data_IF_203145471688
#
_entry.id   IF_203145471688
#
_cell.length_a   1.000
_cell.length_b   1.000
_cell.length_c   1.000
_cell.angle_alpha   90.00
_cell.angle_beta   90.00
_cell.angle_gamma   90.00
#
_symmetry.space_group_name_H-M   'P 1'
#
loop_
_entity.id
_entity.type
_entity.pdbx_description
1 polymer ?
#
# COMPACT_ATOMS: atom_id res chain seq x y z
N UNK A 1 1.93 -0.91 -75.96
CA UNK A 1 1.89 -1.63 -75.05
C UNK A 1 2.11 -0.36 -73.85
N UNK A 2 1.44 0.30 -73.31
CA UNK A 2 2.00 1.81 -72.05
C UNK A 2 1.37 1.36 -71.16
N UNK A 3 2.46 1.30 -69.89
CA UNK A 3 2.37 0.54 -68.32
C UNK A 3 1.80 2.41 -67.86
N UNK A 4 0.39 2.47 -67.38
CA UNK A 4 0.10 3.12 -66.23
C UNK A 4 0.92 2.99 -65.06
N UNK A 5 0.77 4.31 -64.78
CA UNK A 5 1.65 4.38 -62.85
C UNK A 5 0.59 3.40 -61.84
N UNK A 6 1.02 3.36 -61.13
CA UNK A 6 -0.30 2.34 -60.10
C UNK A 6 -0.70 3.42 -58.83
N UNK A 7 -1.81 3.41 -59.11
CA UNK A 7 -2.18 4.71 -57.73
C UNK A 7 -1.81 3.82 -56.27
N UNK A 8 -1.27 4.07 -55.28
CA UNK A 8 -0.66 4.14 -53.59
C UNK A 8 -3.20 4.42 -53.38
N UNK A 9 -3.14 3.45 -52.67
CA UNK A 9 -4.23 3.14 -51.46
C UNK A 9 -4.92 4.73 -50.65
N UNK A 10 -5.79 5.29 -50.75
CA UNK A 10 -6.29 6.23 -49.97
C UNK A 10 -6.37 6.43 -48.70
N UNK A 11 -5.59 5.01 -47.99
CA UNK A 11 -5.56 4.68 -46.76
C UNK A 11 -4.74 5.16 -45.69
N UNK A 12 -3.99 6.00 -46.71
CA UNK A 12 -2.67 6.43 -45.75
C UNK A 12 -2.53 7.66 -45.56
N UNK A 13 -3.50 8.35 -46.10
CA UNK A 13 -3.96 10.24 -45.68
C UNK A 13 -4.68 10.47 -44.46
N UNK A 14 -5.47 9.18 -44.78
CA UNK A 14 -6.64 9.33 -43.20
C UNK A 14 -6.03 8.68 -42.44
N UNK A 15 -5.23 7.43 -42.11
CA UNK A 15 -4.64 7.74 -40.78
C UNK A 15 -3.51 8.26 -40.74
N UNK A 16 -2.68 9.20 -41.31
CA UNK A 16 -1.78 10.04 -41.15
C UNK A 16 -2.54 11.34 -40.42
N UNK A 17 -3.56 11.39 -41.24
CA UNK A 17 -4.66 13.16 -40.54
C UNK A 17 -5.03 12.30 -39.00
N UNK A 18 -5.47 11.08 -38.72
CA UNK A 18 -6.22 10.62 -37.62
C UNK A 18 -4.51 10.89 -36.32
N UNK A 19 -3.37 10.59 -36.91
CA UNK A 19 -2.41 10.50 -36.56
C UNK A 19 -2.22 11.58 -35.89
N UNK A 20 -2.02 12.56 -36.59
CA UNK A 20 -1.65 14.11 -36.44
C UNK A 20 -3.08 15.06 -35.41
N UNK A 21 -3.89 14.48 -35.65
CA UNK A 21 -5.35 15.33 -34.90
C UNK A 21 -4.79 14.66 -33.72
N UNK A 22 -4.15 13.20 -33.11
CA UNK A 22 -4.83 12.70 -31.76
C UNK A 22 -2.70 13.22 -31.56
N UNK A 23 -2.01 13.53 -32.24
CA UNK A 23 -0.70 14.52 -31.41
C UNK A 23 -1.00 15.36 -31.39
N UNK A 24 -1.67 16.28 -31.99
CA UNK A 24 -2.38 17.33 -30.99
C UNK A 24 -2.94 17.64 -30.14
N UNK A 25 -4.53 16.67 -30.05
CA UNK A 25 -4.93 16.69 -28.82
C UNK A 25 -3.85 16.37 -27.62
N UNK A 26 -3.23 15.58 -27.50
CA UNK A 26 -1.91 15.02 -26.96
C UNK A 26 -1.02 16.73 -26.12
N UNK A 27 -0.53 17.01 -27.54
CA UNK A 27 -0.17 18.59 -27.02
C UNK A 27 -0.96 19.36 -26.44
N UNK A 28 -2.20 19.39 -26.97
CA UNK A 28 -2.94 20.51 -25.99
C UNK A 28 -3.12 19.94 -24.36
N UNK A 29 -3.41 18.80 -24.36
CA UNK A 29 -3.42 18.27 -23.06
C UNK A 29 -2.40 18.59 -22.05
N UNK A 30 -1.19 18.19 -22.83
CA UNK A 30 0.27 18.23 -21.97
C UNK A 30 0.34 20.07 -21.72
N UNK A 31 -0.06 20.52 -22.61
CA UNK A 31 0.04 22.15 -22.31
C UNK A 31 -0.89 22.70 -21.63
N UNK A 32 -1.90 22.32 -21.57
CA UNK A 32 -2.98 22.73 -20.33
C UNK A 32 -2.52 22.31 -19.20
N UNK A 33 -1.94 21.03 -18.90
CA UNK A 33 -1.60 20.68 -17.58
C UNK A 33 -0.66 21.45 -16.94
N UNK A 34 0.83 22.29 -17.89
CA UNK A 34 1.83 22.63 -17.88
C UNK A 34 1.12 24.51 -17.08
N UNK A 35 0.39 25.11 -18.13
CA UNK A 35 -0.33 26.08 -17.80
C UNK A 35 -1.04 26.18 -16.59
N UNK A 36 -2.00 24.98 -15.89
CA UNK A 36 -2.47 24.81 -14.66
C UNK A 36 -1.48 24.63 -13.55
N UNK A 37 -0.48 24.16 -13.74
CA UNK A 37 0.85 24.06 -12.72
C UNK A 37 1.55 25.25 -12.74
N UNK A 38 1.62 26.03 -13.77
CA UNK A 38 1.75 27.64 -13.57
C UNK A 38 1.48 28.75 -12.71
N UNK A 39 -0.41 28.49 -13.24
CA UNK A 39 -1.11 29.21 -12.11
C UNK A 39 -0.78 28.73 -10.66
N UNK A 40 -0.87 27.87 -9.98
CA UNK A 40 -1.21 27.31 -8.65
C UNK A 40 0.34 27.04 -7.99
N UNK A 41 1.35 26.96 -8.78
CA UNK A 41 2.54 26.89 -7.82
C UNK A 41 3.73 28.13 -8.10
N UNK A 42 3.39 29.18 -9.46
CA UNK A 42 3.92 30.48 -9.92
C UNK A 42 5.56 29.77 -10.91
N UNK A 43 5.41 28.48 -10.88
CA UNK A 43 6.58 27.27 -12.23
C UNK A 43 6.17 26.34 -12.77
N UNK A 44 6.38 26.39 -13.69
CA UNK A 44 5.81 24.63 -14.34
C UNK A 44 7.37 24.57 -15.17
N UNK A 45 7.36 22.97 -15.56
CA UNK A 45 7.99 22.64 -16.26
C UNK A 45 8.14 22.69 -17.71
N UNK A 46 10.23 22.95 -18.61
CA UNK A 46 10.87 23.83 -19.59
C UNK A 46 9.79 23.03 -20.69
N UNK A 47 9.18 21.78 -20.89
CA UNK A 47 8.47 21.33 -21.56
C UNK A 47 7.93 19.99 -21.43
N UNK A 48 6.62 19.31 -22.06
CA UNK A 48 6.34 18.00 -21.60
C UNK A 48 7.17 16.97 -21.37
N UNK A 49 8.16 16.84 -21.78
CA UNK A 49 9.76 15.81 -21.61
C UNK A 49 10.71 16.02 -21.03
N UNK A 50 10.34 17.32 -19.95
CA UNK A 50 11.45 18.08 -18.68
C UNK A 50 11.89 16.68 -18.49
N UNK A 51 13.80 16.56 -18.41
CA UNK A 51 14.27 15.73 -17.48
C UNK A 51 14.20 15.77 -16.18
N UNK A 52 13.72 17.29 -15.85
CA UNK A 52 13.51 17.51 -13.70
C UNK A 52 12.51 16.96 -13.66
N UNK A 53 11.08 16.42 -14.43
CA UNK A 53 10.06 16.16 -14.48
C UNK A 53 9.75 14.29 -13.88
N UNK A 54 9.58 14.07 -12.83
CA UNK A 54 10.06 12.48 -12.40
C UNK A 54 8.99 11.75 -12.94
N UNK A 55 7.91 12.06 -13.56
CA UNK A 55 7.49 11.15 -14.81
C UNK A 55 8.70 10.46 -15.71
N UNK A 56 9.01 11.82 -16.41
CA UNK A 56 10.54 11.38 -17.28
C UNK A 56 11.31 10.78 -17.35
N UNK A 57 11.81 10.45 -15.54
CA UNK A 57 12.85 9.26 -14.95
C UNK A 57 13.18 8.28 -15.87
N UNK A 58 14.46 7.70 -16.27
CA UNK A 58 14.61 6.15 -16.63
C UNK A 58 13.99 5.32 -15.82
N UNK A 59 13.38 4.30 -16.30
CA UNK A 59 13.03 3.10 -16.01
C UNK A 59 13.76 2.81 -14.21
N UNK A 60 15.03 2.41 -15.06
CA UNK A 60 16.15 2.01 -14.20
C UNK A 60 16.10 2.86 -12.85
N UNK A 61 16.10 4.54 -12.99
CA UNK A 61 16.44 5.69 -11.92
C UNK A 61 14.64 4.96 -10.79
N UNK A 62 13.53 4.66 -11.81
CA UNK A 62 12.53 4.66 -11.02
C UNK A 62 12.75 3.08 -10.17
N UNK A 63 13.37 2.47 -10.44
CA UNK A 63 13.32 0.99 -10.16
C UNK A 63 14.15 0.93 -8.70
N UNK A 64 15.35 1.95 -9.17
CA UNK A 64 16.01 2.13 -8.13
C UNK A 64 15.81 2.87 -6.92
N UNK A 65 14.80 3.65 -6.97
CA UNK A 65 14.68 4.82 -5.80
C UNK A 65 13.41 3.67 -5.06
N UNK A 66 12.46 2.73 -5.79
CA UNK A 66 11.34 2.16 -5.21
C UNK A 66 12.21 0.57 -4.46
N UNK A 67 13.15 0.01 -5.18
CA UNK A 67 14.09 -1.17 -4.17
C UNK A 67 14.23 -0.24 -2.96
N UNK A 68 15.09 1.54 -2.89
CA UNK A 68 15.39 1.89 -1.68
C UNK A 68 14.51 2.06 -0.56
N UNK A 69 13.95 2.85 -1.54
CA UNK A 69 12.17 2.60 -0.08
C UNK A 69 11.28 1.96 0.26
N UNK A 70 11.20 0.76 -0.51
CA UNK A 70 10.87 -0.74 -0.12
C UNK A 70 12.23 -0.87 1.09
N UNK A 71 13.26 -0.70 1.01
CA UNK A 71 14.21 -1.81 1.37
C UNK A 71 14.28 -0.76 2.95
N UNK A 72 13.93 0.46 2.96
CA UNK A 72 13.57 1.58 4.07
C UNK A 72 12.68 1.12 4.94
N UNK A 73 11.42 0.53 4.08
CA UNK A 73 9.80 -0.03 4.57
C UNK A 73 10.22 -0.57 5.33
N UNK A 74 10.97 -2.15 4.58
CA UNK A 74 11.28 -3.10 5.63
C UNK A 74 12.59 -2.95 6.99
N UNK A 75 13.12 -2.22 6.71
CA UNK A 75 14.13 -2.17 7.89
C UNK A 75 12.96 -1.36 8.73
N UNK A 76 12.03 -0.21 8.81
CA UNK A 76 11.53 0.06 9.65
C UNK A 76 10.38 -1.31 10.27
N UNK A 77 9.73 -1.87 9.23
CA UNK A 77 9.06 -3.27 9.88
C UNK A 77 9.60 -4.05 10.48
N UNK A 78 11.11 -4.28 10.62
CA UNK A 78 11.51 -4.77 11.43
C UNK A 78 12.43 -4.11 13.04
N UNK A 79 11.91 -3.23 13.26
CA UNK A 79 12.67 -2.25 14.13
C UNK A 79 11.60 -1.77 15.24
N UNK A 80 10.34 -2.45 15.37
CA UNK A 80 9.52 -2.51 16.30
C UNK A 80 8.84 -0.99 16.76
N UNK A 81 9.28 -0.16 16.26
CA UNK A 81 9.70 1.36 16.59
C UNK A 81 8.63 2.52 15.66
N UNK A 82 7.84 3.62 16.34
CA UNK A 82 7.43 4.65 15.95
C UNK A 82 7.58 5.25 15.20
N UNK A 83 8.96 4.74 14.52
CA UNK A 83 8.99 5.33 12.97
C UNK A 83 8.62 4.71 11.71
N UNK A 84 7.93 3.33 12.10
CA UNK A 84 7.43 2.27 10.98
C UNK A 84 6.15 3.19 9.97
N UNK A 85 5.68 4.05 10.77
CA UNK A 85 4.13 4.94 10.29
C UNK A 85 4.81 5.45 8.97
N UNK A 86 6.37 6.45 9.16
CA UNK A 86 6.21 7.37 8.25
C UNK A 86 6.64 6.41 6.95
N UNK A 87 7.66 5.27 6.81
CA UNK A 87 7.70 4.10 5.78
C UNK A 87 6.57 4.07 4.79
N UNK A 88 5.85 3.85 5.89
CA UNK A 88 4.67 2.49 5.09
C UNK A 88 4.08 3.73 4.50
N UNK A 89 3.86 4.56 5.17
CA UNK A 89 2.80 6.23 4.39
C UNK A 89 3.64 6.78 3.20
N UNK A 90 4.88 6.99 3.25
CA UNK A 90 5.72 7.87 2.12
C UNK A 90 5.81 6.60 0.53
N UNK A 91 5.86 5.25 0.92
CA UNK A 91 6.15 4.05 0.09
C UNK A 91 5.25 5.06 -1.33
N UNK A 92 4.08 4.92 -1.67
CA UNK A 92 3.16 4.82 -2.53
C UNK A 92 2.76 6.55 -2.77
N UNK A 93 3.05 7.12 -2.14
CA UNK A 93 2.88 8.41 -2.64
C UNK A 93 4.32 9.03 -3.38
N UNK A 94 5.16 8.46 -3.13
CA UNK A 94 6.79 8.02 -4.02
C UNK A 94 6.36 7.36 -5.61
N UNK A 95 5.90 6.66 -5.09
CA UNK A 95 5.38 5.65 -5.95
C UNK A 95 4.37 6.70 -7.31
N UNK A 96 3.61 7.20 -7.12
CA UNK A 96 2.25 8.23 -7.72
C UNK A 96 3.23 9.32 -8.18
N UNK A 97 3.82 9.64 -7.83
CA UNK A 97 4.89 10.81 -7.80
C UNK A 97 6.05 10.40 -9.36
N UNK A 98 6.35 9.19 -9.22
CA UNK A 98 6.96 9.15 -10.65
C UNK A 98 6.69 7.97 -11.87
N UNK A 99 5.28 7.49 -11.41
CA UNK A 99 4.58 7.00 -12.25
C UNK A 99 3.15 6.84 -12.96
N UNK A 100 2.99 6.98 -14.24
CA UNK A 100 1.78 7.21 -14.50
C UNK A 100 0.57 6.52 -14.31
N UNK A 101 -0.38 7.19 -14.38
CA UNK A 101 -2.10 6.36 -13.85
C UNK A 101 -1.81 4.81 -14.77
N UNK A 102 -1.61 4.93 -15.67
CA UNK A 102 -1.43 3.61 -16.59
C UNK A 102 -0.69 2.44 -16.45
N UNK A 103 0.62 2.76 -15.78
CA UNK A 103 1.13 1.97 -14.87
C UNK A 103 1.26 1.43 -13.28
N UNK A 104 0.44 2.18 -12.79
CA UNK A 104 0.14 2.32 -11.31
C UNK A 104 0.20 0.88 -10.42
N UNK A 105 -0.48 -0.70 -11.40
CA UNK A 105 0.11 -2.09 -11.01
C UNK A 105 1.69 -2.15 -11.49
N UNK A 106 2.43 -1.88 -11.97
CA UNK A 106 3.54 -2.17 -12.16
C UNK A 106 4.20 -1.29 -11.11
N UNK A 107 4.02 0.09 -10.76
CA UNK A 107 4.53 0.57 -9.70
C UNK A 107 4.26 -0.01 -8.25
N UNK A 108 2.70 -0.38 -7.76
CA UNK A 108 2.55 -1.05 -6.25
C UNK A 108 3.19 -1.90 -6.43
N UNK A 109 3.29 -3.12 -7.50
CA UNK A 109 3.92 -4.10 -7.67
C UNK A 109 5.72 -3.98 -6.92
N UNK A 110 6.18 -2.81 -7.41
CA UNK A 110 7.67 -3.03 -6.92
C UNK A 110 7.68 -2.43 -5.57
N UNK A 111 7.28 -1.07 -5.46
CA UNK A 111 6.74 -0.72 -3.62
C UNK A 111 7.12 -1.80 -2.77
N UNK A 112 5.88 -2.80 -2.96
CA UNK A 112 5.32 -3.79 -1.93
C UNK A 112 5.74 -4.72 -2.02
N UNK A 113 6.68 -5.26 -3.13
CA UNK A 113 7.45 -6.54 -2.85
C UNK A 113 7.98 -6.98 -1.94
N UNK A 114 9.36 -5.99 -1.63
CA UNK A 114 9.95 -6.45 -0.58
C UNK A 114 9.62 -6.18 1.17
N UNK A 115 8.88 -5.17 1.35
CA UNK A 115 8.28 -5.12 2.75
C UNK A 115 7.23 -6.34 2.89
N UNK A 116 6.50 -7.02 2.28
CA UNK A 116 5.90 -7.85 2.37
C UNK A 116 6.97 -9.05 2.64
N UNK A 117 7.90 -9.19 2.08
CA UNK A 117 8.83 -10.28 3.06
C UNK A 117 9.47 -10.25 4.55
N UNK A 118 8.95 -9.35 4.89
CA UNK A 118 9.41 -8.43 6.22
C UNK A 118 8.80 -9.62 7.24
N UNK A 119 7.46 -9.85 7.25
CA UNK A 119 7.25 -10.83 8.38
C UNK A 119 7.63 -12.24 8.33
N UNK A 120 8.49 -12.50 7.23
CA UNK A 120 9.01 -13.69 7.41
C UNK A 120 10.77 -13.58 7.99
N UNK A 121 11.73 -12.65 7.18
CA UNK A 121 12.65 -12.34 6.99
C UNK A 121 13.25 -11.55 8.88
N UNK A 122 12.50 -10.93 9.22
CA UNK A 122 12.32 -10.47 10.71
C UNK A 122 12.35 -11.76 11.86
N UNK A 123 11.57 -12.58 11.76
CA UNK A 123 11.29 -13.98 12.73
C UNK A 123 12.72 -14.82 12.42
N UNK A 124 13.18 -14.95 11.36
CA UNK A 124 14.29 -15.85 10.53
C UNK A 124 15.57 -15.54 11.27
N UNK A 125 15.56 -14.44 10.95
CA UNK A 125 17.26 -13.64 11.10
C UNK A 125 16.94 -13.55 12.99
N UNK A 126 15.80 -13.43 13.72
CA UNK A 126 15.16 -13.63 15.21
C UNK A 126 15.88 -14.85 15.52
N UNK A 127 15.35 -15.68 15.37
CA UNK A 127 15.33 -17.24 15.62
C UNK A 127 16.87 -17.54 15.39
N UNK A 128 17.79 -17.44 14.07
CA UNK A 128 19.02 -17.64 13.86
C UNK A 128 19.66 -17.05 14.71
N UNK A 129 19.48 -15.72 15.16
CA UNK A 129 20.26 -14.70 16.39
C UNK A 129 20.16 -15.36 17.49
N UNK A 130 19.46 -15.33 18.07
CA UNK A 130 18.62 -15.45 19.42
C UNK A 130 19.01 -16.92 20.18
N UNK A 131 19.30 -18.16 18.88
CA UNK A 131 19.54 -19.61 18.86
C UNK A 131 21.26 -19.53 19.08
N UNK A 132 21.96 -18.64 18.36
CA UNK A 132 23.21 -18.68 17.76
C UNK A 132 24.21 -17.83 18.55
N UNK A 133 23.59 -16.76 19.11
CA UNK A 133 24.38 -15.79 19.58
C UNK A 133 23.40 -14.70 20.43
N UNK A 134 24.32 -13.71 21.27
CA UNK A 134 23.54 -13.20 22.38
C UNK A 134 22.43 -12.33 21.79
N UNK A 135 21.54 -12.31 22.64
CA UNK A 135 20.19 -11.69 21.81
C UNK A 135 20.10 -9.79 21.69
N UNK A 136 21.22 -9.47 22.31
CA UNK A 136 22.18 -7.91 22.08
C UNK A 136 21.95 -7.30 20.28
N UNK A 137 22.87 -8.97 19.71
CA UNK A 137 23.31 -8.88 18.49
C UNK A 137 22.38 -8.72 17.68
N UNK A 138 21.18 -8.77 17.81
CA UNK A 138 19.71 -8.46 16.85
C UNK A 138 19.55 -7.16 16.89
N UNK A 139 19.80 -6.26 17.83
CA UNK A 139 20.18 -4.67 17.34
C UNK A 139 21.17 -4.41 16.85
N UNK A 140 22.26 -5.31 16.43
CA UNK A 140 23.57 -4.44 16.32
C UNK A 140 23.13 -4.58 14.68
N UNK A 141 22.97 -5.76 14.16
CA UNK A 141 22.25 -6.37 12.63
C UNK A 141 21.47 -5.57 12.16
N UNK A 142 20.14 -5.03 12.77
CA UNK A 142 18.95 -4.48 12.60
C UNK A 142 19.67 -3.14 12.43
N UNK A 143 20.28 -2.74 13.35
CA UNK A 143 20.90 -1.20 13.42
C UNK A 143 21.43 -0.84 11.99
N UNK A 144 22.78 -1.75 12.12
CA UNK A 144 23.57 -1.72 10.59
C UNK A 144 23.29 -1.67 9.46
N UNK A 145 21.90 -2.72 9.19
CA UNK A 145 21.13 -2.77 8.31
C UNK A 145 20.06 -1.24 8.07
N UNK A 146 19.77 -0.92 8.90
CA UNK A 146 19.06 0.49 9.20
C UNK A 146 19.87 1.44 8.52
N UNK A 147 21.21 1.64 9.03
CA UNK A 147 21.92 2.42 8.85
C UNK A 147 22.43 2.03 7.02
N UNK A 148 22.80 1.01 6.76
CA UNK A 148 23.12 1.23 5.49
C UNK A 148 21.89 1.59 4.22
N UNK A 149 21.08 0.69 4.73
CA UNK A 149 19.46 1.44 3.73
C UNK A 149 19.69 2.84 3.80
N UNK A 150 19.55 3.61 5.31
CA UNK A 150 19.87 5.26 5.70
C UNK A 150 20.62 6.04 4.44
N UNK A 151 21.85 5.70 4.38
CA UNK A 151 22.66 6.12 3.38
C UNK A 151 23.05 5.96 1.61
N UNK A 152 22.39 4.74 1.52
CA UNK A 152 21.73 4.50 0.22
C UNK A 152 20.38 5.66 0.06
N UNK A 153 19.68 5.55 1.08
CA UNK A 153 18.47 6.47 0.84
C UNK A 153 18.72 8.50 0.80
N UNK A 154 20.18 8.71 1.44
CA UNK A 154 20.65 9.61 1.12
C UNK A 154 21.39 10.18 -0.37
N UNK A 155 22.01 9.03 -0.66
CA UNK A 155 22.77 8.97 -1.55
C UNK A 155 21.53 8.90 -3.10
N UNK A 156 20.71 7.88 -3.40
CA UNK A 156 19.80 7.83 -4.00
C UNK A 156 18.93 8.53 -4.49
N UNK A 157 18.11 8.98 -3.33
CA UNK A 157 16.53 9.38 -3.58
C UNK A 157 16.98 10.91 -3.82
N UNK A 158 16.24 11.18 -4.81
CA UNK A 158 15.98 12.72 -4.93
C UNK A 158 14.68 13.29 -4.69
N UNK A 159 14.27 14.55 -4.57
CA UNK A 159 13.12 15.07 -4.53
C UNK A 159 12.04 14.69 -5.67
N UNK A 160 11.03 13.97 -5.63
CA UNK A 160 9.69 13.78 -6.47
C UNK A 160 8.67 14.64 -6.29
N UNK A 161 8.70 14.67 -5.70
CA UNK A 161 6.92 15.86 -4.95
C UNK A 161 7.41 16.98 -5.90
N UNK A 162 6.28 17.13 -7.02
CA UNK A 162 6.14 18.39 -8.10
C UNK A 162 6.02 19.42 -7.21
N UNK A 163 5.13 19.37 -6.37
CA UNK A 163 5.08 20.99 -5.85
C UNK A 163 6.58 21.91 -4.89
N UNK A 164 7.04 20.39 -4.46
CA UNK A 164 8.45 21.13 -3.82
C UNK A 164 9.15 21.64 -5.32
N UNK A 165 9.11 20.36 -5.93
CA UNK A 165 10.27 20.98 -7.25
C UNK A 165 10.27 22.49 -7.85
N UNK A 166 8.44 22.11 -8.25
CA UNK A 166 7.99 23.58 -8.14
C UNK A 166 8.51 24.96 -7.62
N UNK A 167 8.59 24.72 -6.30
CA UNK A 167 8.12 25.79 -5.26
C UNK A 167 9.99 26.19 -5.65
N UNK A 168 10.60 25.27 -5.51
CA UNK A 168 12.35 25.88 -5.72
C UNK A 168 12.54 26.35 -6.99
N UNK A 169 12.06 26.03 -8.07
CA UNK A 169 12.25 26.51 -9.85
C UNK A 169 11.44 27.84 -9.26
N UNK A 170 10.71 28.14 -8.82
CA UNK A 170 10.05 29.34 -8.46
C UNK A 170 10.71 30.05 -7.73
N UNK A 171 11.74 29.78 -6.32
CA UNK A 171 12.21 30.65 -5.83
C UNK A 171 13.93 30.74 -6.26
N UNK A 172 14.09 30.04 -7.56
CA UNK A 172 15.28 30.10 -8.21
C UNK A 172 15.16 31.20 -9.10
N UNK A 173 14.06 31.51 -9.60
CA UNK A 173 13.60 32.23 -10.44
C UNK A 173 13.04 34.06 -9.97
N UNK A 174 12.87 33.62 -8.56
CA UNK A 174 12.31 35.08 -7.52
C UNK A 174 12.40 34.60 -6.11
N UNK A 175 13.71 35.09 -5.85
CA UNK A 175 14.28 35.00 -4.63
C UNK A 175 13.47 36.00 -3.55
N UNK A 176 13.55 37.23 -3.39
CA UNK A 176 12.82 37.88 -3.20
C UNK A 176 11.04 37.99 -2.40
N UNK A 177 10.55 37.15 -3.54
CA UNK A 177 8.70 37.06 -3.17
C UNK A 177 8.55 35.55 -2.19
N UNK A 178 9.59 34.13 -2.29
CA UNK A 178 9.66 33.05 -1.46
C UNK A 178 10.81 33.36 -0.58
N UNK A 179 10.84 33.89 0.46
CA UNK A 179 11.89 34.37 1.52
C UNK A 179 11.44 33.16 2.69
N UNK A 180 12.31 32.34 2.74
CA UNK A 180 12.03 30.92 3.68
C UNK A 180 11.59 31.69 5.23
N UNK A 181 10.93 31.19 6.17
CA UNK A 181 10.72 31.70 7.55
C UNK A 181 11.60 30.99 7.74
N UNK A 182 13.03 31.43 8.97
CA UNK A 182 14.01 30.73 9.10
C UNK A 182 13.55 30.11 10.47
N UNK A 183 13.72 28.54 9.96
CA UNK A 183 13.23 27.50 11.85
C UNK A 183 13.49 28.23 12.96
N UNK A 184 14.21 29.61 13.08
CA UNK A 184 14.38 29.71 14.48
C UNK A 184 13.27 31.24 14.78
N UNK A 185 12.27 31.25 13.85
CA UNK A 185 11.48 32.32 13.67
C UNK A 185 10.15 31.59 14.10
N UNK A 186 9.21 32.27 15.65
CA UNK A 186 8.20 31.96 16.18
C UNK A 186 7.46 31.46 14.85
N UNK A 187 7.17 32.43 14.24
CA UNK A 187 6.48 32.48 12.82
C UNK A 187 6.08 31.04 11.91
N UNK A 188 7.60 30.18 11.97
CA UNK A 188 7.44 28.69 11.75
C UNK A 188 6.59 27.73 12.53
N UNK A 189 7.38 28.01 13.63
CA UNK A 189 6.32 27.37 14.79
C UNK A 189 4.57 27.79 14.57
N UNK A 190 4.08 28.69 14.48
CA UNK A 190 2.87 28.95 14.14
C UNK A 190 2.42 28.46 12.79
N UNK A 191 3.04 28.58 11.70
CA UNK A 191 2.92 28.00 10.25
C UNK A 191 2.80 26.14 10.76
N UNK A 192 3.89 25.80 11.63
CA UNK A 192 4.11 24.37 11.39
C UNK A 192 2.77 23.92 12.08
N UNK A 193 2.16 24.42 13.55
CA UNK A 193 1.51 23.96 14.09
C UNK A 193 0.04 24.03 13.59
N UNK A 194 0.00 25.08 12.83
CA UNK A 194 -1.09 25.16 12.00
C UNK A 194 -1.50 24.46 10.87
N UNK A 195 -0.40 23.70 10.21
CA UNK A 195 -0.68 22.68 9.17
C UNK A 195 -0.38 21.57 9.77
N UNK A 196 0.42 21.02 11.21
CA UNK A 196 -0.38 19.88 11.98
C UNK A 196 -1.20 19.89 12.34
N UNK A 197 -2.03 20.28 12.90
CA UNK A 197 -3.32 20.86 13.12
C UNK A 197 -4.49 20.61 11.77
N UNK A 198 -4.11 20.72 10.69
CA UNK A 198 -4.99 20.91 9.78
C UNK A 198 -4.69 19.24 9.20
N UNK A 199 -3.46 19.03 9.07
CA UNK A 199 -3.40 17.08 8.94
C UNK A 199 -3.68 16.24 9.64
N UNK A 200 -3.76 16.51 11.23
CA UNK A 200 -4.08 15.73 12.14
C UNK A 200 -5.84 15.66 12.22
N UNK A 201 -6.70 16.96 12.17
CA UNK A 201 -7.82 17.03 11.96
C UNK A 201 -8.39 16.73 10.89
N UNK A 202 -8.18 16.95 9.82
CA UNK A 202 -8.45 16.22 8.67
C UNK A 202 -8.82 14.39 8.21
N UNK A 203 -7.78 13.27 8.81
CA UNK A 203 -8.52 12.02 8.76
C UNK A 203 -9.23 12.00 10.03
N UNK A 204 -9.21 12.44 11.27
CA UNK A 204 -10.28 12.24 12.84
C UNK A 204 -11.50 13.05 12.13
N UNK A 205 -11.86 14.22 11.50
CA UNK A 205 -13.38 14.41 10.66
C UNK A 205 -13.48 13.36 9.68
N UNK A 206 -12.53 13.08 8.77
CA UNK A 206 -13.19 11.79 7.48
C UNK A 206 -13.66 10.69 8.12
N UNK A 207 -12.98 10.31 9.47
CA UNK A 207 -13.21 8.82 10.01
C UNK A 207 -14.50 9.07 11.02
N UNK A 208 -14.74 10.55 11.16
CA UNK A 208 -15.99 10.89 11.82
C UNK A 208 -17.47 10.97 10.73
N UNK A 209 -17.33 11.56 9.93
CA UNK A 209 -17.98 12.26 9.19
C UNK A 209 -18.27 11.16 7.78
N UNK A 210 -17.65 10.41 7.37
CA UNK A 210 -17.53 9.44 5.87
C UNK A 210 -18.34 8.30 6.44
N UNK A 211 -19.38 7.84 6.65
CA UNK A 211 -19.40 6.27 6.47
C UNK A 211 -18.94 5.11 5.83
N UNK A 212 -17.99 5.22 4.67
CA UNK A 212 -17.41 4.84 3.91
C UNK A 212 -16.09 4.43 4.42
N UNK A 213 -15.34 5.29 5.35
CA UNK A 213 -13.86 5.58 5.99
C UNK A 213 -14.43 4.77 6.97
N UNK A 214 -15.46 4.80 7.70
CA UNK A 214 -15.63 3.79 9.20
C UNK A 214 -15.82 2.14 8.54
N UNK A 215 -16.67 1.93 7.23
CA UNK A 215 -16.71 0.37 6.99
C UNK A 215 -15.26 0.23 6.43
N UNK A 216 -14.95 1.18 6.13
CA UNK A 216 -13.37 0.43 5.33
C UNK A 216 -12.50 0.33 6.72
N UNK A 217 -12.28 1.18 7.76
CA UNK A 217 -11.39 1.19 9.12
C UNK A 217 -11.71 0.04 9.55
N UNK A 218 -13.05 -0.55 9.74
CA UNK A 218 -13.67 -1.41 10.67
C UNK A 218 -12.86 -2.98 9.59
N UNK A 219 -13.13 -2.71 8.24
CA UNK A 219 -12.34 -4.01 7.32
C UNK A 219 -11.58 -4.17 7.90
N UNK A 220 -10.32 -3.51 7.62
CA UNK A 220 -8.70 -3.60 7.71
C UNK A 220 -8.34 -3.63 9.12
N UNK A 221 -9.11 -2.89 10.39
CA UNK A 221 -9.21 -2.77 11.75
C UNK A 221 -8.77 -4.40 12.13
N UNK A 222 -10.09 -5.13 11.66
CA UNK A 222 -10.10 -6.26 11.84
C UNK A 222 -9.03 -7.36 11.37
N UNK A 223 -8.96 -7.03 9.86
CA UNK A 223 -7.92 -7.90 9.18
C UNK A 223 -6.30 -7.48 9.68
N UNK A 224 -6.05 -6.89 10.32
CA UNK A 224 -4.68 -5.92 10.40
C UNK A 224 -4.90 -6.19 12.33
N UNK A 225 -5.39 -6.12 12.69
CA UNK A 225 -5.37 -6.65 14.08
C UNK A 225 -5.27 -8.23 14.04
N UNK A 226 -6.16 -8.95 13.62
CA UNK A 226 -5.96 -10.41 13.68
C UNK A 226 -4.92 -10.73 12.99
N UNK A 227 -4.36 -10.22 12.12
CA UNK A 227 -3.05 -11.14 11.53
C UNK A 227 -1.59 -10.48 12.22
N UNK A 228 -1.84 -9.57 13.30
CA UNK A 228 -0.74 -8.53 14.40
C UNK A 228 -0.65 -10.12 15.17
N UNK A 229 -2.14 -10.38 15.67
CA UNK A 229 -2.34 -11.44 16.85
C UNK A 229 -1.60 -12.95 16.31
N UNK A 230 -2.06 -13.02 15.33
CA UNK A 230 -1.66 -14.10 14.50
C UNK A 230 0.10 -14.32 14.53
N UNK A 231 1.24 -13.20 14.12
CA UNK A 231 2.31 -13.30 13.97
C UNK A 231 2.97 -13.36 15.15
N UNK A 232 2.28 -12.77 16.59
CA UNK A 232 2.58 -12.31 17.65
C UNK A 232 2.51 -13.99 18.18
N UNK A 233 1.69 -14.59 18.16
CA UNK A 233 1.47 -16.26 18.42
C UNK A 233 1.73 -17.32 17.86
N UNK A 234 2.90 -17.25 16.33
CA UNK A 234 3.28 -18.05 15.53
C UNK A 234 4.52 -18.45 16.11
N UNK A 235 5.09 -18.21 16.56
CA UNK A 235 6.66 -18.62 17.13
C UNK A 235 6.52 -19.35 18.65
N UNK A 236 4.82 -19.12 19.05
CA UNK A 236 4.99 -20.04 21.02
C UNK A 236 3.82 -21.15 19.90
N UNK A 237 3.79 -21.05 18.84
CA UNK A 237 2.96 -22.37 18.20
C UNK A 237 3.95 -23.58 18.16
N UNK A 238 4.56 -23.40 17.43
CA UNK A 238 5.77 -23.93 16.74
C UNK A 238 6.94 -24.71 18.41
N UNK A 239 7.04 -23.38 19.35
CA UNK A 239 7.82 -23.95 19.80
C UNK A 239 7.16 -24.46 20.90
N UNK A 240 6.13 -24.39 21.43
CA UNK A 240 5.34 -24.80 22.82
C UNK A 240 4.50 -25.99 22.46
N UNK A 241 3.39 -25.67 21.06
CA UNK A 241 2.84 -27.15 20.51
C UNK A 241 3.67 -28.06 19.65
N UNK A 242 4.22 -27.63 18.79
CA UNK A 242 5.30 -28.76 17.66
C UNK A 242 6.64 -28.88 18.59
N UNK A 243 6.72 -28.66 19.54
CA UNK A 243 8.46 -28.61 20.51
C UNK A 243 9.73 -28.28 19.35
N UNK A 244 9.24 -27.08 18.49
CA UNK A 244 10.50 -27.32 17.78
C UNK A 244 11.43 -26.23 18.07
N UNK A 245 12.84 -26.47 17.59
CA UNK A 245 13.64 -24.79 18.22
C UNK A 245 13.22 -23.47 17.16
N UNK A 246 13.66 -22.96 18.15
CA UNK A 246 13.81 -21.47 17.64
C UNK A 246 13.91 -21.13 16.27
N UNK A 247 15.24 -21.43 15.61
CA UNK A 247 15.28 -22.02 14.38
C UNK A 247 14.51 -22.39 13.34
N UNK A 248 13.82 -23.47 13.41
CA UNK A 248 13.20 -24.19 13.19
C UNK A 248 11.79 -23.67 13.04
N UNK A 249 11.46 -23.41 14.09
CA UNK A 249 10.26 -22.89 14.16
C UNK A 249 10.09 -21.53 13.28
N UNK A 250 11.36 -20.43 13.49
CA UNK A 250 11.21 -19.58 12.52
C UNK A 250 10.94 -19.68 11.23
N UNK A 251 11.77 -20.85 10.59
CA UNK A 251 11.39 -21.18 9.39
C UNK A 251 10.02 -20.96 8.72
N UNK A 252 8.83 -21.77 9.65
CA UNK A 252 7.58 -21.81 9.50
C UNK A 252 7.44 -20.66 8.73
N UNK A 253 7.68 -19.30 9.79
CA UNK A 253 7.11 -17.78 8.67
C UNK A 253 7.37 -17.91 7.15
N UNK A 254 8.16 -18.48 6.71
CA UNK A 254 8.23 -18.46 4.91
C UNK A 254 6.77 -18.80 4.64
N UNK A 255 6.03 -19.46 5.02
CA UNK A 255 4.25 -19.75 4.82
C UNK A 255 4.02 -18.79 4.42
N UNK A 256 3.71 -17.80 5.81
CA UNK A 256 3.47 -16.36 6.07
C UNK A 256 4.14 -15.69 4.63
N UNK A 257 5.05 -15.39 4.18
CA UNK A 257 5.77 -14.37 3.24
C UNK A 257 5.13 -15.35 1.90
N UNK A 258 5.19 -16.38 1.80
CA UNK A 258 4.28 -17.06 0.50
C UNK A 258 2.96 -16.35 -0.05
N UNK A 259 2.38 -16.64 1.25
CA UNK A 259 0.98 -16.18 1.19
C UNK A 259 0.85 -14.66 0.88
N UNK A 260 1.45 -13.86 1.68
CA UNK A 260 1.94 -12.24 1.27
C UNK A 260 1.86 -11.94 -0.46
N UNK A 261 3.12 -12.97 -0.58
CA UNK A 261 3.94 -12.50 -2.21
C UNK A 261 2.37 -13.00 -2.77
N UNK A 262 1.99 -14.65 -2.58
CA UNK A 262 0.47 -14.32 -3.53
C UNK A 262 -0.59 -13.86 -3.28
N UNK A 263 -0.66 -12.90 -2.19
CA UNK A 263 -1.73 -12.63 -1.77
C UNK A 263 -1.59 -11.19 -2.72
N UNK A 264 0.07 -10.49 -2.78
CA UNK A 264 -0.09 -9.53 -3.30
C UNK A 264 0.33 -9.30 -4.80
N UNK A 265 1.44 -10.34 -5.14
CA UNK A 265 1.51 -10.10 -6.97
C UNK A 265 0.50 -11.08 -7.38
N UNK A 266 -0.38 -11.98 -7.07
CA UNK A 266 -1.32 -12.71 -7.69
C UNK A 266 -2.88 -11.67 -7.59
N UNK A 267 -3.36 -11.26 -6.28
CA UNK A 267 -3.76 -10.48 -6.51
C UNK A 267 -4.09 -9.34 -6.94
N UNK A 268 -2.63 -8.40 -6.93
CA UNK A 268 -2.50 -7.69 -8.11
C UNK A 268 -3.03 -7.63 -9.72
N UNK A 269 -2.44 -8.77 -10.10
CA UNK A 269 -3.20 -9.35 -11.13
C UNK A 269 -4.31 -9.34 -11.59
N UNK A 270 -5.10 -10.44 -10.61
CA UNK A 270 -6.59 -10.43 -10.40
C UNK A 270 -7.10 -9.01 -10.26
N UNK A 271 -6.59 -8.29 -9.62
CA UNK A 271 -7.53 -6.74 -9.11
C UNK A 271 -7.44 -6.50 -10.94
N UNK A 272 -6.85 -5.95 -11.19
CA UNK A 272 -6.66 -5.26 -12.58
C UNK A 272 -6.99 -5.91 -13.73
N UNK A 273 -7.14 -7.57 -13.99
CA UNK A 273 -7.77 -8.73 -14.88
C UNK A 273 -8.99 -8.07 -14.24
N UNK A 274 -9.59 -8.05 -13.44
CA UNK A 274 -11.00 -7.40 -12.96
C UNK A 274 -11.43 -6.10 -13.17
N UNK A 275 -10.87 -5.18 -12.96
CA UNK A 275 -10.97 -3.88 -13.59
C UNK A 275 -11.13 -3.72 -15.19
N UNK A 276 -10.00 -4.23 -15.66
CA UNK A 276 -10.25 -3.86 -17.09
C UNK A 276 -11.50 -4.66 -18.01
N UNK A 277 -11.85 -5.50 -17.63
CA UNK A 277 -12.75 -6.71 -17.80
C UNK A 277 -14.35 -5.63 -17.23
N UNK A 278 -14.27 -5.07 -16.12
CA UNK A 278 -15.85 -4.06 -15.99
C UNK A 278 -15.47 -3.21 -16.53
N UNK A 279 -14.08 -1.99 -16.90
CA UNK A 279 -13.88 -0.96 -17.94
C UNK A 279 -14.69 -1.13 -19.26
N UNK A 280 -14.29 -2.17 -19.69
CA UNK A 280 -14.44 -2.55 -20.98
C UNK A 280 -16.07 -2.55 -21.50
N UNK A 281 -17.29 -2.72 -20.77
CA UNK A 281 -18.08 -3.23 -20.73
C UNK A 281 -18.87 -1.60 -21.30
N UNK A 282 -19.62 -1.69 -22.58
CA UNK A 282 -20.42 -0.62 -23.42
C UNK A 282 -21.11 0.39 -22.23
N UNK A 283 -20.98 1.58 -22.31
CA UNK A 283 -21.30 2.83 -21.42
C UNK A 283 -21.38 2.90 -20.01
N UNK A 284 -19.90 2.33 -19.88
CA UNK A 284 -19.67 2.01 -18.14
C UNK A 284 -18.56 3.63 -17.68
N UNK A 285 -19.55 4.00 -16.73
CA UNK A 285 -18.92 4.88 -15.81
C UNK A 285 -17.96 4.42 -14.82
N UNK A 286 -16.74 4.58 -15.19
CA UNK A 286 -15.35 4.32 -13.92
C UNK A 286 -15.85 4.80 -12.50
N UNK A 287 -15.93 3.72 -11.81
CA UNK A 287 -16.14 4.20 -10.15
C UNK A 287 -15.25 3.30 -9.25
N UNK A 288 -15.02 3.81 -7.90
CA UNK A 288 -14.34 3.19 -7.01
C UNK A 288 -14.93 1.69 -6.67
N UNK A 289 -16.03 1.45 -7.18
CA UNK A 289 -16.67 0.45 -6.60
C UNK A 289 -16.22 -1.04 -7.92
N UNK A 290 -15.62 -1.03 -8.80
CA UNK A 290 -14.91 -2.23 -9.58
C UNK A 290 -13.50 -2.36 -8.80
N UNK A 291 -13.29 -2.06 -7.34
CA UNK A 291 -12.47 -2.97 -6.81
C UNK A 291 -12.61 -3.64 -6.00
N UNK A 292 -14.34 -3.51 -5.63
CA UNK A 292 -15.18 -4.25 -4.40
C UNK A 292 -15.30 -5.73 -5.09
N UNK A 293 -15.25 -5.97 -6.54
CA UNK A 293 -15.46 -7.60 -6.80
C UNK A 293 -13.89 -8.74 -6.57
N UNK A 294 -12.90 -8.01 -6.67
CA UNK A 294 -11.43 -7.70 -6.06
C UNK A 294 -11.71 -8.17 -4.48
N UNK A 295 -12.08 -7.53 -3.71
CA UNK A 295 -12.20 -7.64 -2.16
C UNK A 295 -12.87 -8.63 -2.16
N UNK A 296 -14.30 -9.09 -2.74
CA UNK A 296 -15.03 -10.51 -2.29
C UNK A 296 -13.99 -11.59 -1.72
N UNK A 297 -13.48 -12.10 -2.94
CA UNK A 297 -12.07 -13.68 -2.53
C UNK A 297 -11.62 -13.10 -1.68
N UNK A 298 -10.84 -11.91 -1.47
CA UNK A 298 -10.28 -11.49 -0.43
C UNK A 298 -10.40 -11.76 1.16
N UNK A 299 -12.11 -11.34 1.41
CA UNK A 299 -12.13 -11.55 2.57
C UNK A 299 -12.88 -13.03 3.24
N UNK A 300 -12.81 -13.53 1.95
CA UNK A 300 -13.23 -15.12 1.72
C UNK A 300 -12.42 -15.95 2.58
N UNK A 301 -11.31 -15.39 1.72
CA UNK A 301 -10.07 -16.15 2.04
C UNK A 301 -8.99 -16.25 3.62
N UNK A 302 -9.50 -15.11 4.24
CA UNK A 302 -9.41 -14.92 5.89
C UNK A 302 -9.88 -15.95 7.00
N UNK A 303 -11.20 -16.12 6.67
CA UNK A 303 -11.42 -17.23 7.94
C UNK A 303 -11.50 -18.43 7.12
N UNK A 304 -11.14 -18.56 5.82
CA UNK A 304 -11.19 -20.03 5.49
C UNK A 304 -9.81 -20.80 6.04
N UNK A 305 -8.80 -19.66 5.89
CA UNK A 305 -7.17 -19.72 6.53
C UNK A 305 -7.26 -19.87 8.26
N UNK A 306 -8.42 -19.13 8.83
CA UNK A 306 -8.15 -19.05 9.91
C UNK A 306 -8.59 -20.39 10.66
N UNK A 307 -10.01 -20.97 10.26
CA UNK A 307 -10.06 -22.33 10.39
C UNK A 307 -9.64 -23.34 10.51
N UNK A 308 -8.87 -23.61 9.55
CA UNK A 308 -7.63 -24.22 8.81
C UNK A 308 -6.31 -24.48 9.65
N UNK A 309 -5.75 -23.21 9.81
CA UNK A 309 -4.61 -23.00 10.21
C UNK A 309 -4.88 -23.11 12.42
N UNK A 310 -6.46 -22.97 12.56
CA UNK A 310 -6.30 -23.00 14.85
C UNK A 310 -6.79 -24.88 15.22
N UNK A 311 -7.60 -24.99 13.61
CA UNK A 311 -8.03 -26.45 13.87
C UNK A 311 -7.32 -27.59 13.71
N UNK A 312 -6.08 -27.16 12.39
CA UNK A 312 -4.56 -27.86 12.46
C UNK A 312 -3.97 -27.61 13.53
N UNK A 313 -3.32 -26.96 14.17
CA UNK A 313 -2.85 -26.58 15.01
C UNK A 313 -3.53 -27.48 16.35
N UNK A 314 -4.12 -27.10 16.55
CA UNK A 314 -5.30 -27.90 17.80
C UNK A 314 -5.20 -29.21 17.43
N UNK A 315 -5.33 -29.49 17.00
CA UNK A 315 -5.40 -30.83 16.78
C UNK A 315 -3.48 -31.81 16.33
N UNK A 316 -2.89 -30.86 16.48
CA UNK A 316 -0.85 -31.03 16.35
C UNK A 316 -0.96 -31.99 14.58
N UNK A 317 -1.54 -31.57 13.62
CA UNK A 317 -1.54 -32.37 12.70
C UNK A 317 0.04 -31.72 11.76
N UNK A 318 0.64 -31.97 11.23
CA UNK A 318 1.60 -32.02 10.12
C UNK A 318 1.74 -30.86 9.68
N UNK A 319 3.10 -30.06 10.66
CA UNK A 319 3.56 -28.79 9.98
C UNK A 319 2.89 -27.54 8.57
N UNK A 320 2.93 -28.85 7.59
CA UNK A 320 2.60 -28.14 6.24
C UNK A 320 0.91 -27.90 6.71
N UNK A 321 -0.13 -28.50 7.29
CA UNK A 321 -1.12 -28.28 7.02
C UNK A 321 -1.72 -26.66 7.92
N UNK A 322 -0.64 -26.30 8.89
CA UNK A 322 -0.90 -25.44 9.25
C UNK A 322 -0.03 -24.13 8.83
N UNK A 323 0.98 -24.85 8.02
CA UNK A 323 1.43 -23.56 7.20
C UNK A 323 0.91 -23.06 6.07
N UNK A 324 -0.38 -24.40 5.86
CA UNK A 324 -1.16 -23.71 4.54
C UNK A 324 -1.89 -23.13 4.86
N UNK A 325 -2.75 -23.37 5.88
CA UNK A 325 -3.74 -22.76 7.06
C UNK A 325 -3.30 -20.96 6.82
N UNK A 326 -1.52 -21.01 7.72
CA UNK A 326 -1.93 -19.55 7.59
C UNK A 326 -1.45 -18.82 6.37
N UNK A 327 -1.18 -19.47 5.49
CA UNK A 327 -0.57 -18.79 4.32
C UNK A 327 -1.54 -18.17 3.63
N UNK A 328 -2.69 -19.27 3.19
CA UNK A 328 -4.33 -18.93 2.74
C UNK A 328 -4.39 -17.52 3.69
N UNK A 329 -4.50 -17.41 5.22
CA UNK A 329 -5.16 -16.18 5.71
C UNK A 329 -4.33 -15.00 5.40
N UNK A 330 -3.06 -15.09 5.23
CA UNK A 330 -1.90 -14.27 5.11
C UNK A 330 -2.05 -13.37 3.53
N UNK A 331 -2.36 -14.30 2.69
CA UNK A 331 -3.20 -14.14 1.07
C UNK A 331 -4.23 -13.07 1.18
N UNK A 332 -4.94 -13.54 1.87
CA UNK A 332 -6.36 -12.92 1.88
C UNK A 332 -6.22 -11.46 3.12
N UNK A 333 -5.61 -11.35 3.93
CA UNK A 333 -5.18 -9.82 4.35
C UNK A 333 -4.47 -9.22 3.75
N UNK A 334 -3.29 -9.58 2.95
CA UNK A 334 -2.46 -8.75 1.96
C UNK A 334 -3.31 -8.44 0.49
N UNK A 335 -4.36 -9.03 0.25
CA UNK A 335 -5.63 -8.60 -0.85
C UNK A 335 -6.46 -7.88 -0.56
N UNK A 336 -7.23 -8.02 0.49
CA UNK A 336 -8.07 -7.00 1.63
C UNK A 336 -7.28 -5.47 1.15
N UNK A 337 -6.13 -5.15 2.22
CA UNK A 337 -5.28 -4.12 1.76
C UNK A 337 -4.52 -3.68 0.60
N UNK A 338 -4.58 -4.64 -0.34
CA UNK A 338 -4.53 -3.95 -1.35
C UNK A 338 -5.65 -3.03 -2.53
N UNK A 339 -7.10 -4.31 -2.43
CA UNK A 339 -8.11 -3.50 -2.36
C UNK A 339 -9.18 -2.33 -2.22
N UNK A 340 -8.78 -2.36 -0.57
CA UNK A 340 -8.52 -0.90 -0.18
C UNK A 340 -7.71 -0.21 -0.41
N UNK A 341 -6.52 0.17 -0.56
CA UNK A 341 -6.10 1.36 -0.81
C UNK A 341 -6.32 1.56 -2.32
N UNK A 342 -6.38 0.76 -3.08
CA UNK A 342 -6.88 1.31 -4.54
C UNK A 342 -8.38 1.69 -4.87
N UNK A 343 -9.34 1.27 -3.96
CA UNK A 343 -10.95 2.13 -3.75
C UNK A 343 -10.28 3.57 -3.02
N UNK A 344 -9.44 3.67 -1.87
CA UNK A 344 -9.52 4.65 -1.06
C UNK A 344 -8.91 5.92 -2.34
N UNK A 345 -8.11 5.78 -3.42
CA UNK A 345 -7.05 6.47 -4.36
C UNK A 345 -7.99 6.76 -5.27
N UNK A 346 -8.83 5.81 -5.59
CA UNK A 346 -9.92 6.15 -6.66
C UNK A 346 -10.99 7.14 -5.89
N UNK A 347 -11.11 6.85 -4.68
CA UNK A 347 -12.72 7.92 -4.27
C UNK A 347 -12.14 9.34 -3.78
N UNK A 348 -10.98 9.48 -3.20
CA UNK A 348 -10.45 10.63 -2.51
C UNK A 348 -9.56 11.55 -3.29
N UNK A 349 -9.40 12.52 -3.51
CA UNK A 349 -8.50 13.55 -3.73
C UNK A 349 -7.24 13.21 -2.72
N UNK A 350 -7.32 13.93 -1.72
CA UNK A 350 -6.59 13.40 -0.71
C UNK A 350 -6.63 12.03 0.07
N UNK A 351 -6.17 11.04 -1.01
CA UNK A 351 -6.29 9.55 -0.87
C UNK A 351 -4.88 9.48 0.63
N UNK A 352 -4.06 10.65 0.75
CA UNK A 352 -3.21 10.17 2.07
C UNK A 352 -3.75 10.17 3.06
N UNK A 353 -5.11 11.22 3.61
CA UNK A 353 -5.91 11.55 4.75
C UNK A 353 -6.42 10.68 4.96
N UNK A 354 -7.09 10.14 4.08
CA UNK A 354 -8.05 9.03 3.68
C UNK A 354 -7.56 7.72 4.31
N UNK A 355 -6.62 7.31 3.46
CA UNK A 355 -5.36 6.35 3.94
C UNK A 355 -5.11 6.08 5.40
N UNK A 356 -5.10 7.46 6.13
CA UNK A 356 -4.06 7.69 7.60
C UNK A 356 -5.61 7.31 8.26
N UNK A 357 -6.71 7.46 8.44
CA UNK A 357 -8.45 7.76 8.94
C UNK A 357 -8.61 6.07 8.54
N UNK A 358 -8.32 5.74 7.67
CA UNK A 358 -8.84 3.90 7.78
C UNK A 358 -7.58 2.97 8.96
N UNK A 359 -6.59 3.78 8.54
CA UNK A 359 -5.72 3.07 9.48
C UNK A 359 -5.48 2.73 10.63
N UNK A 360 -5.99 3.99 11.14
CA UNK A 360 -6.68 4.67 12.69
C UNK A 360 -6.97 3.20 13.78
N UNK A 361 -8.13 2.69 13.14
CA UNK A 361 -8.44 1.35 14.05
C UNK A 361 -8.06 0.09 13.33
N UNK A 362 -7.46 0.02 12.33
CA UNK A 362 -5.89 -1.29 12.58
C UNK A 362 -4.89 -0.93 13.51
N UNK A 363 -4.09 0.19 13.44
CA UNK A 363 -3.16 0.54 14.85
C UNK A 363 -3.57 0.29 15.99
N UNK A 364 -4.94 0.69 16.34
CA UNK A 364 -5.37 0.41 17.88
C UNK A 364 -5.65 -1.42 17.98
N UNK A 365 -6.47 -1.93 16.74
CA UNK A 365 -6.70 -3.28 17.43
C UNK A 365 -5.25 -4.30 16.96
N UNK A 366 -4.36 -4.01 16.28
CA UNK A 366 -2.94 -4.39 16.33
C UNK A 366 -2.39 -4.58 17.59
N UNK A 367 -2.67 -3.24 18.73
CA UNK A 367 -1.66 -2.96 19.97
C UNK A 367 -2.50 -3.60 20.90
N UNK A 368 -4.04 -3.86 20.61
CA UNK A 368 -4.70 -4.59 21.70
C UNK A 368 -4.79 -5.92 21.10
N UNK A 369 -5.04 -6.86 20.68
CA UNK A 369 -4.81 -7.83 20.22
C UNK A 369 -4.14 -8.66 20.55
N UNK A 370 -2.90 -8.63 20.09
CA UNK A 370 -1.97 -9.47 21.11
C UNK A 370 -1.45 -9.18 22.56
N UNK A 371 -2.00 -8.33 23.29
CA UNK A 371 -2.09 -8.51 24.57
C UNK A 371 -3.46 -9.28 25.02
N UNK A 372 -4.00 -9.61 24.73
CA UNK A 372 -5.52 -10.75 25.04
C UNK A 372 -4.92 -11.87 24.46
N UNK A 373 -3.99 -12.42 23.10
CA UNK A 373 -3.64 -12.93 22.80
C UNK A 373 -3.33 -14.42 23.35
N UNK A 374 -2.51 -14.75 24.27
CA UNK A 374 -2.45 -15.55 25.16
C UNK A 374 -3.19 -16.11 26.48
N UNK A 375 -3.76 -15.11 27.03
CA UNK A 375 -5.11 -15.33 27.68
C UNK A 375 -6.29 -16.45 26.95
N UNK A 376 -5.99 -15.61 25.55
CA UNK A 376 -7.37 -16.25 24.81
C UNK A 376 -7.00 -17.68 24.35
N UNK A 377 -5.53 -18.23 23.95
CA UNK A 377 -5.44 -19.14 23.47
C UNK A 377 -4.75 -20.40 24.54
N UNK A 378 -5.01 -19.40 25.94
CA UNK A 378 -5.11 -20.22 27.22
C UNK A 378 -6.23 -21.14 27.25
N UNK A 379 -7.17 -20.13 27.54
CA UNK A 379 -9.08 -20.44 27.79
C UNK A 379 -9.48 -21.34 26.13
N UNK A 380 -9.34 -21.68 25.07
CA UNK A 380 -9.65 -21.69 24.01
C UNK A 380 -9.18 -22.76 23.34
N UNK A 381 -7.91 -22.60 23.51
CA UNK A 381 -7.04 -23.50 22.58
C UNK A 381 -6.78 -22.51 21.66
N UNK A 382 -5.77 -23.43 20.31
CA UNK A 382 -5.39 -22.53 19.44
C UNK A 382 -6.76 -23.03 18.12
N UNK A 383 -7.51 -23.71 18.05
CA UNK A 383 -8.92 -24.41 17.79
C UNK A 383 -10.09 -23.58 17.41
N UNK A 384 -10.36 -23.40 18.91
CA UNK A 384 -11.66 -21.87 19.27
C UNK A 384 -11.32 -20.65 19.55
N UNK A 385 -10.25 -20.46 19.67
CA UNK A 385 -9.44 -19.36 19.55
C UNK A 385 -9.41 -18.84 18.45
N UNK A 386 -9.12 -19.40 17.02
CA UNK A 386 -9.02 -18.67 15.89
C UNK A 386 -10.44 -19.17 15.20
N UNK A 387 -11.35 -19.64 15.61
CA UNK A 387 -12.57 -19.69 15.05
C UNK A 387 -13.35 -18.49 15.79
N UNK A 388 -13.26 -18.22 17.11
CA UNK A 388 -13.68 -16.99 17.72
C UNK A 388 -13.47 -15.87 16.29
N UNK A 389 -11.85 -15.60 16.29
CA UNK A 389 -11.28 -14.86 15.43
C UNK A 389 -12.15 -14.74 13.98
N UNK A 390 -12.01 -15.67 13.37
CA UNK A 390 -12.78 -16.69 12.01
C UNK A 390 -14.45 -16.00 12.00
N UNK A 391 -14.91 -16.09 13.05
CA UNK A 391 -16.62 -15.98 13.00
C UNK A 391 -17.15 -14.40 13.45
N UNK A 392 -16.13 -13.88 14.19
CA UNK A 392 -15.91 -12.29 13.95
C UNK A 392 -15.61 -11.98 12.93
N UNK A 393 -14.70 -11.91 12.24
CA UNK A 393 -14.28 -11.97 11.19
C UNK A 393 -15.40 -12.22 9.48
N UNK A 394 -16.45 -13.30 9.95
CA UNK A 394 -17.34 -13.50 9.05
C UNK A 394 -18.85 -12.95 9.20
N UNK A 395 -19.01 -12.20 10.50
CA UNK A 395 -19.69 -11.03 11.01
C UNK A 395 -19.57 -9.84 10.51
N UNK A 396 -18.82 -9.30 10.66
CA UNK A 396 -18.15 -7.70 10.85
C UNK A 396 -17.15 -7.68 9.62
N UNK A 397 -16.32 -8.51 8.59
CA UNK A 397 -15.34 -8.24 7.64
C UNK A 397 -15.86 -8.78 6.24
N UNK A 398 -16.86 -9.78 6.33
CA UNK A 398 -17.12 -10.03 5.31
C UNK A 398 -18.02 -9.88 4.59
N UNK A 399 -19.27 -8.56 5.24
CA UNK A 399 -20.06 -7.87 4.79
C UNK A 399 -19.80 -7.21 3.96
N UNK A 400 -18.97 -6.50 4.55
CA UNK A 400 -18.83 -5.26 4.40
C UNK A 400 -18.14 -4.83 2.58
N UNK A 401 -17.48 -5.70 2.16
CA UNK A 401 -17.38 -5.54 0.66
C UNK A 401 -18.74 -5.65 -0.11
N UNK A 402 -19.26 -6.44 0.19
CA UNK A 402 -20.98 -6.73 0.00
C UNK A 402 -21.73 -5.07 -0.04
N UNK A 403 -21.49 -5.22 1.21
CA UNK A 403 -22.44 -3.69 1.00
C UNK A 403 -22.26 -2.66 0.31
N UNK A 404 -20.43 -2.47 0.20
CA UNK A 404 -20.09 -1.35 -0.84
C UNK A 404 -20.39 -1.87 -2.10
N UNK A 405 -20.68 -2.95 -2.32
CA UNK A 405 -20.88 -3.04 -3.75
C UNK A 405 -22.87 -3.08 -3.92
N UNK A 406 -23.24 -2.95 -3.53
CA UNK A 406 -24.62 -2.85 -3.51
C UNK A 406 -24.90 -1.65 -3.36
N UNK A 407 -24.48 -0.71 -2.23
CA UNK A 407 -25.15 0.47 -1.97
C UNK A 407 -23.75 1.45 -1.88
N UNK A 408 -22.56 1.28 -2.48
CA UNK A 408 -21.73 2.22 -2.20
C UNK A 408 -21.95 3.66 -2.98
N UNK A 409 -22.62 3.89 -3.98
CA UNK A 409 -22.82 5.13 -4.44
C UNK A 409 -23.65 5.79 -3.83
N UNK A 410 -24.71 5.44 -2.84
CA UNK A 410 -25.37 5.93 -2.02
C UNK A 410 -24.56 6.07 -0.45
N UNK A 411 -24.01 5.30 0.17
CA UNK A 411 -22.88 5.46 0.56
C UNK A 411 -22.06 6.35 0.83
N UNK A 412 -21.29 6.48 -0.69
CA UNK A 412 -20.50 7.99 -1.16
C UNK A 412 -21.03 8.99 -0.74
N UNK A 413 -22.39 9.10 -1.59
CA UNK A 413 -22.81 10.13 -1.27
C UNK A 413 -23.20 11.26 -0.07
N UNK A 414 -23.07 10.54 1.31
CA UNK A 414 -22.94 10.91 2.55
C UNK A 414 -21.66 11.80 2.23
N UNK A 415 -21.79 12.65 3.23
CA UNK A 415 -20.76 13.55 4.07
C UNK A 415 -19.64 14.36 2.67
N UNK A 416 -20.32 13.75 1.44
CA UNK A 416 -19.14 14.09 0.27
C UNK A 416 -19.21 15.95 0.22
N UNK A 417 -19.83 16.32 0.87
CA UNK A 417 -20.02 18.09 1.40
C UNK A 417 -19.38 18.86 2.18
N UNK A 418 -18.51 17.92 2.89
CA UNK A 418 -18.00 18.22 4.08
C UNK A 418 -16.00 17.44 4.26
#
# INVERSE_FOLDING_TARGET
MVVKPKELPEGTAVEAGRDQKYAAIVDDDAQAKLNALRESHGATWDSPEDPNNPYNWSLTRKVCIAIVVSLGQLATLMSTSCGASAGVTLTAPIMGDMFHAKDRGKSLALATLIPYLGPALGPIMGGLASQNIHWHWLFWILSSFEALVTVLGVVILRESYTPALLRRKAQAQNPNLYRRSSPCTQQFYLDLFTQLRKNIYRPLRLLATRPIIQLLSILYGFDFGIYVLMLSTYASLWIDRYHESETIGSLNYIAIAIGTTIGAQGGGHLMDYIWRRMRDRPNTIISPEFRIPYMIPSVLLIPIGLFWYGWSAEHGISWVMVDVGAAIFTAGCFMVGQGMLAYLLDEFTHAASASAATRMLSNILAFAFPIFAPDMYARLGFGWGNSLLGFLYLGLGVPIPLVLWFWGPRIRAIGKEF
#
